data_IF_443194187688
#
_entry.id   IF_443194187688
#
_cell.length_a   1.000
_cell.length_b   1.000
_cell.length_c   1.000
_cell.angle_alpha   90.00
_cell.angle_beta   90.00
_cell.angle_gamma   90.00
#
_symmetry.space_group_name_H-M   'P 1'
#
loop_
_entity.id
_entity.type
_entity.pdbx_description
1 polymer ?
#
# COMPACT_ATOMS: atom_id res chain seq x y z
N UNK A 1 -41.48 -9.53 7.38
CA UNK A 1 -39.92 -9.95 7.13
C UNK A 1 -39.99 -10.61 5.42
N UNK A 2 -39.12 -9.98 4.62
CA UNK A 2 -38.55 -9.73 3.02
C UNK A 2 -37.45 -10.17 3.36
N UNK A 3 -37.05 -12.22 3.20
CA UNK A 3 -35.63 -11.73 2.12
C UNK A 3 -35.67 -10.98 1.02
N UNK A 4 -34.82 -10.48 0.84
CA UNK A 4 -34.36 -9.98 -0.34
C UNK A 4 -34.00 -11.70 -1.39
N UNK A 5 -34.52 -11.64 -2.88
CA UNK A 5 -34.38 -12.84 -3.69
C UNK A 5 -32.77 -12.86 -3.81
N UNK A 6 -31.98 -13.61 -3.87
CA UNK A 6 -30.74 -13.85 -4.28
C UNK A 6 -31.06 -14.84 -5.83
N UNK A 7 -30.90 -14.13 -6.65
CA UNK A 7 -31.40 -14.22 -8.02
C UNK A 7 -29.90 -14.98 -8.41
N UNK A 8 -29.07 -15.73 -7.97
CA UNK A 8 -27.91 -16.45 -8.63
C UNK A 8 -27.76 -17.95 -8.03
N UNK A 9 -27.00 -18.41 -8.61
CA UNK A 9 -26.21 -19.54 -7.80
C UNK A 9 -24.89 -18.98 -7.35
N UNK A 10 -24.36 -19.50 -6.39
CA UNK A 10 -22.76 -19.56 -5.72
C UNK A 10 -22.13 -20.41 -6.84
N UNK A 11 -21.46 -19.91 -7.20
CA UNK A 11 -20.30 -20.69 -8.20
C UNK A 11 -18.66 -20.28 -7.29
N UNK A 12 -18.03 -21.80 -6.81
CA UNK A 12 -16.79 -21.43 -5.99
C UNK A 12 -15.89 -22.31 -7.40
N UNK A 13 -14.39 -21.70 -7.46
CA UNK A 13 -13.78 -23.20 -8.11
C UNK A 13 -12.03 -22.03 -7.58
N UNK A 14 -10.73 -23.26 -8.07
CA UNK A 14 -9.45 -22.98 -7.46
C UNK A 14 -9.31 -23.37 -8.92
N UNK A 15 -8.54 -22.01 -9.12
CA UNK A 15 -7.57 -22.23 -10.49
C UNK A 15 -6.08 -22.96 -9.63
N UNK A 16 -5.51 -23.49 -10.65
CA UNK A 16 -4.12 -23.89 -10.36
C UNK A 16 -3.10 -22.58 -11.33
N UNK A 17 -1.93 -22.64 -11.10
CA UNK A 17 -0.72 -21.76 -11.49
C UNK A 17 -0.42 -21.73 -13.24
N UNK A 18 -1.69 -22.55 -14.01
CA UNK A 18 -1.57 -22.29 -15.41
C UNK A 18 -2.85 -22.07 -15.79
N UNK A 19 -3.62 -21.18 -15.01
CA UNK A 19 -4.85 -20.94 -15.17
C UNK A 19 -6.47 -22.13 -15.25
N UNK A 20 -6.02 -23.49 -14.77
CA UNK A 20 -6.65 -24.49 -14.81
C UNK A 20 -7.52 -24.66 -13.77
N UNK A 21 -8.66 -24.93 -13.63
CA UNK A 21 -9.82 -25.30 -13.17
C UNK A 21 -9.73 -26.68 -12.22
N UNK A 22 -9.18 -26.83 -11.19
CA UNK A 22 -8.78 -28.19 -10.16
C UNK A 22 -9.80 -28.73 -9.28
N UNK A 23 -10.80 -27.66 -8.62
CA UNK A 23 -11.96 -27.58 -7.72
C UNK A 23 -12.82 -26.85 -8.24
N UNK A 24 -13.54 -27.19 -7.46
CA UNK A 24 -15.24 -25.96 -7.94
C UNK A 24 -16.49 -26.71 -6.98
N UNK A 25 -17.31 -25.96 -6.99
CA UNK A 25 -18.17 -26.09 -6.16
C UNK A 25 -19.40 -25.07 -6.22
N UNK A 26 -20.43 -25.55 -6.51
CA UNK A 26 -21.70 -24.82 -6.85
C UNK A 26 -22.82 -25.04 -6.03
N UNK A 27 -23.24 -23.91 -4.95
CA UNK A 27 -23.93 -24.03 -3.88
C UNK A 27 -24.81 -23.14 -3.64
N UNK A 28 -26.09 -23.07 -3.26
CA UNK A 28 -27.04 -21.87 -3.15
C UNK A 28 -26.70 -21.39 -1.27
N UNK A 29 -26.08 -21.65 -0.29
CA UNK A 29 -25.24 -20.97 0.28
C UNK A 29 -24.13 -20.19 -0.15
N UNK A 30 -23.74 -18.55 0.58
CA UNK A 30 -22.90 -17.70 0.64
C UNK A 30 -21.88 -18.30 1.30
N UNK A 31 -21.32 -17.32 2.14
CA UNK A 31 -20.04 -17.21 2.93
C UNK A 31 -19.85 -18.46 3.56
N UNK A 32 -20.60 -19.30 4.55
CA UNK A 32 -20.51 -20.54 4.61
C UNK A 32 -20.18 -21.74 3.61
N UNK A 33 -20.93 -21.48 2.56
CA UNK A 33 -20.44 -22.51 1.54
C UNK A 33 -18.80 -22.08 1.30
N UNK A 34 -18.94 -21.27 1.22
CA UNK A 34 -16.88 -20.84 0.77
C UNK A 34 -16.28 -20.65 1.49
N UNK A 35 -16.27 -20.65 3.05
CA UNK A 35 -15.48 -21.14 3.91
C UNK A 35 -15.12 -22.82 3.68
N UNK A 36 -16.45 -23.38 3.78
CA UNK A 36 -16.02 -24.72 3.59
C UNK A 36 -15.28 -25.45 2.28
N UNK A 37 -15.48 -24.85 1.49
CA UNK A 37 -14.37 -24.74 -0.12
C UNK A 37 -13.28 -24.45 -0.12
N UNK A 38 -12.59 -23.42 0.94
CA UNK A 38 -11.33 -22.96 0.82
C UNK A 38 -10.91 -23.88 2.31
N UNK A 39 -11.68 -24.38 3.40
CA UNK A 39 -11.21 -25.54 3.96
C UNK A 39 -10.78 -26.99 3.50
N UNK A 40 -11.66 -27.40 2.46
CA UNK A 40 -11.84 -28.38 1.60
C UNK A 40 -9.99 -28.60 1.03
N UNK A 41 -10.06 -27.07 0.26
CA UNK A 41 -8.40 -27.20 -0.44
C UNK A 41 -7.24 -26.78 -0.01
N UNK A 42 -7.41 -26.39 1.63
CA UNK A 42 -6.04 -25.94 2.40
C UNK A 42 -6.34 -27.88 2.63
N UNK A 43 -6.74 -28.89 3.49
CA UNK A 43 -6.77 -30.08 4.02
C UNK A 43 -6.22 -31.03 2.70
N UNK A 44 -7.29 -30.69 1.30
CA UNK A 44 -6.42 -31.88 0.47
C UNK A 44 -5.22 -31.61 -0.15
N UNK A 45 -4.19 -30.32 0.45
CA UNK A 45 -2.83 -30.18 0.23
C UNK A 45 -1.85 -30.81 1.39
N UNK A 46 -2.48 -30.56 2.23
CA UNK A 46 -1.91 -30.90 3.14
C UNK A 46 -0.54 -31.56 3.69
N UNK A 47 -1.40 -32.97 3.06
CA UNK A 47 -0.52 -34.55 2.65
C UNK A 47 1.38 -33.60 2.01
N UNK A 48 1.38 -32.73 1.61
CA UNK A 48 1.88 -32.18 0.49
C UNK A 48 3.13 -31.54 1.24
N UNK A 49 2.89 -31.04 2.33
CA UNK A 49 3.85 -30.37 3.32
C UNK A 49 3.76 -28.86 2.69
N UNK A 50 3.58 -28.86 1.68
CA UNK A 50 3.67 -27.35 0.89
C UNK A 50 2.68 -27.22 0.09
N UNK A 51 1.86 -25.45 -0.16
CA UNK A 51 0.67 -25.22 -0.38
C UNK A 51 1.05 -24.43 -1.61
N UNK A 52 0.72 -24.77 -2.65
CA UNK A 52 0.70 -24.43 -4.08
C UNK A 52 0.09 -22.68 -4.36
N UNK A 53 0.68 -22.29 -5.31
CA UNK A 53 -0.08 -20.80 -5.06
C UNK A 53 -1.19 -20.64 -6.12
N UNK A 54 -2.18 -21.40 -5.69
CA UNK A 54 -3.46 -21.42 -6.22
C UNK A 54 -4.44 -20.38 -5.62
N UNK A 55 -5.57 -20.19 -6.86
CA UNK A 55 -6.10 -18.69 -6.40
C UNK A 55 -7.84 -19.49 -6.30
N UNK A 56 -8.38 -19.00 -5.45
CA UNK A 56 -9.86 -19.74 -5.04
C UNK A 56 -10.91 -18.50 -5.64
N UNK A 57 -11.58 -18.73 -6.05
CA UNK A 57 -12.76 -17.37 -6.14
C UNK A 57 -14.38 -17.85 -5.86
N UNK A 58 -14.64 -16.67 -5.58
CA UNK A 58 -16.21 -16.98 -5.27
C UNK A 58 -17.22 -15.71 -6.61
N UNK A 59 -17.64 -16.34 -6.76
CA UNK A 59 -18.81 -15.79 -7.85
C UNK A 59 -20.32 -16.05 -7.45
N UNK A 60 -21.06 -14.88 -7.67
CA UNK A 60 -22.51 -15.10 -7.74
C UNK A 60 -22.75 -15.06 -9.01
N UNK A 61 -23.58 -15.94 -9.59
CA UNK A 61 -23.49 -16.25 -11.25
C UNK A 61 -25.02 -16.19 -11.17
N UNK A 62 -25.66 -15.02 -12.14
CA UNK A 62 -27.20 -14.62 -12.73
C UNK A 62 -27.63 -16.22 -13.54
N UNK A 63 -29.17 -16.52 -13.13
CA UNK A 63 -29.47 -17.90 -13.35
C UNK A 63 -29.41 -17.74 -15.16
N UNK A 64 -29.45 -16.70 -15.74
CA UNK A 64 -29.83 -16.42 -17.38
C UNK A 64 -27.89 -16.81 -18.12
N UNK A 65 -27.08 -15.93 -17.13
CA UNK A 65 -25.88 -15.94 -17.36
C UNK A 65 -25.49 -17.34 -17.33
N UNK A 66 -26.06 -18.42 -15.86
CA UNK A 66 -25.65 -19.54 -16.41
C UNK A 66 -25.78 -20.50 -16.63
N UNK A 67 -27.26 -20.33 -18.21
CA UNK A 67 -27.73 -20.97 -18.82
C UNK A 67 -27.00 -20.64 -19.84
N UNK A 68 -26.79 -19.36 -20.40
CA UNK A 68 -25.72 -19.11 -21.36
C UNK A 68 -24.50 -20.23 -21.27
N UNK A 69 -23.73 -19.70 -20.53
CA UNK A 69 -22.40 -20.68 -19.80
C UNK A 69 -22.82 -21.98 -20.46
N UNK A 70 -23.43 -22.50 -19.66
CA UNK A 70 -24.41 -23.92 -19.61
C UNK A 70 -24.60 -25.11 -21.41
N UNK A 71 -25.16 -23.78 -21.99
CA UNK A 71 -25.21 -23.76 -23.39
C UNK A 71 -23.59 -23.86 -24.30
N UNK A 72 -22.94 -23.59 -23.72
CA UNK A 72 -21.71 -23.29 -24.85
C UNK A 72 -20.70 -24.57 -24.25
N UNK A 73 -20.70 -24.81 -23.14
CA UNK A 73 -20.12 -25.84 -22.62
C UNK A 73 -21.03 -26.82 -22.10
N UNK A 74 -20.14 -28.50 -22.50
CA UNK A 74 -20.30 -29.68 -21.80
C UNK A 74 -19.38 -29.99 -20.70
N UNK A 75 -20.16 -29.46 -19.17
CA UNK A 75 -19.33 -29.70 -18.37
C UNK A 75 -18.46 -29.21 -17.47
N UNK A 76 -18.18 -28.33 -16.26
CA UNK A 76 -17.07 -27.88 -15.56
C UNK A 76 -15.50 -28.45 -15.80
N UNK A 77 -14.91 -28.34 -16.68
CA UNK A 77 -13.58 -28.86 -16.76
C UNK A 77 -12.52 -27.61 -16.58
N UNK A 78 -11.41 -28.15 -16.82
CA UNK A 78 -10.39 -27.61 -16.64
C UNK A 78 -9.83 -26.01 -17.43
N UNK A 79 -10.70 -25.84 -19.01
CA UNK A 79 -10.55 -24.72 -19.40
C UNK A 79 -12.42 -23.81 -19.18
N UNK A 80 -12.34 -24.08 -18.28
CA UNK A 80 -13.82 -23.64 -17.70
C UNK A 80 -13.93 -22.01 -17.66
N UNK A 81 -12.80 -21.06 -16.91
CA UNK A 81 -12.29 -19.74 -16.96
C UNK A 81 -12.19 -19.59 -18.25
N UNK A 82 -11.58 -20.41 -18.84
CA UNK A 82 -11.22 -19.71 -20.13
C UNK A 82 -12.65 -19.66 -21.28
N UNK A 83 -13.04 -20.26 -21.11
CA UNK A 83 -14.44 -20.52 -21.81
C UNK A 83 -15.64 -19.67 -21.70
N UNK A 84 -15.58 -19.47 -20.33
CA UNK A 84 -16.90 -18.24 -19.63
C UNK A 84 -16.12 -16.85 -19.07
N UNK A 85 -15.45 -16.67 -18.69
CA UNK A 85 -14.41 -15.43 -18.82
C UNK A 85 -15.05 -14.22 -19.67
N UNK A 86 -15.39 -14.47 -20.79
CA UNK A 86 -15.76 -13.50 -21.91
C UNK A 86 -17.35 -13.41 -21.65
N UNK A 87 -18.09 -14.31 -21.31
CA UNK A 87 -19.44 -13.89 -20.99
C UNK A 87 -19.29 -13.18 -20.19
N UNK A 88 -18.75 -13.84 -18.66
CA UNK A 88 -18.69 -13.56 -17.74
C UNK A 88 -18.22 -11.81 -17.56
N UNK A 89 -17.67 -11.25 -18.41
CA UNK A 89 -16.86 -9.81 -18.38
C UNK A 89 -18.08 -9.28 -19.61
N UNK A 90 -18.28 -9.74 -20.60
CA UNK A 90 -19.65 -9.39 -21.05
C UNK A 90 -20.80 -8.66 -20.45
N UNK A 91 -20.95 -10.09 -19.32
CA UNK A 91 -22.17 -9.31 -18.50
C UNK A 91 -21.67 -9.04 -17.10
N UNK A 92 -20.50 -8.37 -17.06
CA UNK A 92 -20.61 -7.64 -15.76
C UNK A 92 -20.14 -8.50 -14.61
N UNK A 93 -20.13 -9.78 -14.56
CA UNK A 93 -20.21 -10.47 -13.36
C UNK A 93 -18.67 -10.68 -12.91
N UNK A 94 -18.32 -10.01 -11.91
CA UNK A 94 -17.20 -10.37 -11.28
C UNK A 94 -16.66 -11.00 -10.07
N UNK A 95 -16.24 -11.27 -9.59
CA UNK A 95 -15.96 -12.13 -8.32
C UNK A 95 -16.54 -11.86 -7.05
N UNK A 96 -17.13 -11.94 -5.80
CA UNK A 96 -16.89 -11.17 -5.07
C UNK A 96 -15.83 -11.34 -3.39
N UNK A 97 -15.03 -12.54 -3.34
CA UNK A 97 -14.12 -12.84 -2.66
C UNK A 97 -13.26 -13.93 -3.74
N UNK A 98 -11.56 -13.31 -3.28
CA UNK A 98 -10.75 -13.96 -3.78
C UNK A 98 -9.80 -14.27 -3.20
N UNK A 99 -9.05 -15.66 -2.58
CA UNK A 99 -8.61 -16.14 -1.54
C UNK A 99 -7.00 -17.27 -2.37
N UNK A 100 -5.94 -17.17 -1.54
CA UNK A 100 -4.75 -17.55 -2.24
C UNK A 100 -4.78 -18.63 -1.29
N UNK A 101 -4.23 -19.62 -1.58
CA UNK A 101 -4.41 -21.10 -0.83
C UNK A 101 -3.51 -20.98 0.15
N UNK A 102 -2.27 -20.89 -0.50
CA UNK A 102 -1.25 -20.26 0.64
C UNK A 102 -1.67 -19.01 2.29
N UNK A 103 -2.51 -18.62 1.52
CA UNK A 103 -2.93 -17.45 2.64
C UNK A 103 -3.93 -18.24 3.44
N UNK A 104 -4.84 -19.01 3.00
CA UNK A 104 -5.63 -19.24 3.66
C UNK A 104 -5.11 -20.78 4.54
N UNK A 105 -4.30 -21.29 3.96
CA UNK A 105 -3.54 -22.76 4.65
C UNK A 105 -2.90 -22.06 6.09
N UNK A 106 -1.83 -20.63 5.81
CA UNK A 106 -1.47 -19.75 6.68
C UNK A 106 -2.39 -19.06 8.04
N UNK A 107 -3.73 -18.52 7.30
CA UNK A 107 -4.95 -18.90 8.49
C UNK A 107 -5.19 -20.08 9.08
N UNK A 108 -5.49 -20.97 8.55
CA UNK A 108 -5.62 -22.05 9.35
C UNK A 108 -5.10 -22.18 10.40
N UNK A 109 -3.32 -22.53 10.09
CA UNK A 109 -2.58 -22.86 10.78
C UNK A 109 -2.40 -21.94 12.26
N UNK A 110 -3.11 -20.55 11.99
CA UNK A 110 -2.62 -19.81 13.52
C UNK A 110 -3.99 -19.30 13.75
N UNK A 111 -5.11 -20.33 13.28
CA UNK A 111 -6.62 -19.87 13.81
C UNK A 111 -7.58 -18.52 13.62
N UNK A 112 -6.55 -18.35 12.28
CA UNK A 112 -7.30 -16.79 11.89
C UNK A 112 -8.77 -17.34 11.11
N UNK A 113 -9.92 -16.88 11.39
CA UNK A 113 -10.84 -17.02 9.94
C UNK A 113 -10.11 -16.50 8.80
N UNK A 114 -11.09 -17.53 8.07
CA UNK A 114 -10.52 -17.16 6.20
C UNK A 114 -10.61 -15.94 5.42
N UNK A 115 -12.09 -15.62 5.96
CA UNK A 115 -12.96 -14.42 5.58
C UNK A 115 -13.19 -13.31 6.47
N UNK A 116 -12.09 -12.99 7.66
CA UNK A 116 -11.85 -11.96 8.60
C UNK A 116 -11.32 -10.88 7.75
N UNK A 117 -11.46 -9.52 8.84
CA UNK A 117 -10.43 -8.65 7.95
C UNK A 117 -8.75 -9.01 8.45
N UNK A 118 -8.63 -9.57 9.41
CA UNK A 118 -7.34 -10.30 9.70
C UNK A 118 -6.15 -11.15 8.50
N UNK A 119 -7.68 -11.39 7.64
CA UNK A 119 -6.96 -13.02 6.87
C UNK A 119 -6.71 -12.23 5.22
N UNK A 120 -7.10 -10.84 5.23
CA UNK A 120 -6.38 -9.49 4.36
C UNK A 120 -4.68 -10.08 4.08
N UNK A 121 -4.82 -9.80 2.61
CA UNK A 121 -3.05 -10.24 2.40
C UNK A 121 -2.26 -8.88 2.83
N UNK A 122 -2.71 -7.62 2.76
CA UNK A 122 -2.36 -6.50 3.33
C UNK A 122 -1.99 -6.45 4.93
N UNK A 123 -2.92 -7.50 5.36
CA UNK A 123 -2.51 -7.39 7.30
C UNK A 123 -1.59 -8.61 7.39
N UNK A 124 -1.82 -9.84 6.99
CA UNK A 124 -1.29 -11.18 6.90
C UNK A 124 0.42 -10.80 6.56
N UNK A 125 0.67 -9.84 5.62
CA UNK A 125 2.03 -9.84 5.47
C UNK A 125 3.04 -9.04 6.51
N UNK A 126 2.05 -8.99 7.79
CA UNK A 126 2.49 -7.98 8.90
C UNK A 126 2.48 -8.65 10.20
N UNK A 127 2.13 -10.38 9.94
CA UNK A 127 1.44 -11.49 11.24
C UNK A 127 2.87 -11.72 11.69
N UNK A 128 3.02 -12.44 12.47
CA UNK A 128 4.58 -12.68 12.72
C UNK A 128 4.37 -14.09 12.79
N UNK A 129 5.36 -14.25 11.60
CA UNK A 129 5.58 -15.56 11.00
C UNK A 129 5.37 -15.60 9.82
N UNK A 130 4.63 -15.06 8.85
CA UNK A 130 4.19 -14.93 7.60
C UNK A 130 4.81 -14.88 7.00
N UNK A 131 6.18 -13.94 6.71
CA UNK A 131 7.37 -14.04 6.13
C UNK A 131 8.03 -15.66 5.90
N UNK A 132 8.02 -16.12 7.75
CA UNK A 132 8.79 -17.26 7.74
C UNK A 132 8.01 -18.33 7.19
N UNK A 133 6.66 -18.47 6.92
CA UNK A 133 5.82 -19.34 6.62
C UNK A 133 5.87 -19.25 4.94
N UNK A 134 6.09 -18.30 4.29
CA UNK A 134 6.17 -18.10 2.85
C UNK A 134 7.11 -18.35 1.82
N UNK A 135 7.94 -17.84 2.94
CA UNK A 135 9.98 -17.93 2.74
C UNK A 135 10.67 -19.73 2.56
N UNK A 136 9.98 -19.52 4.20
CA UNK A 136 10.74 -20.46 4.95
C UNK A 136 9.92 -22.16 4.72
N UNK A 137 9.81 -22.73 3.34
CA UNK A 137 10.12 -23.74 2.97
C UNK A 137 11.85 -24.41 2.66
N UNK A 138 11.81 -25.35 4.02
CA UNK A 138 13.61 -25.28 3.74
C UNK A 138 14.77 -24.91 2.74
N UNK A 139 15.93 -24.77 3.22
CA UNK A 139 16.94 -25.56 1.97
C UNK A 139 16.80 -26.19 1.37
N UNK A 140 16.92 -26.05 -0.09
CA UNK A 140 16.84 -27.48 -0.62
C UNK A 140 15.22 -27.91 -1.18
N UNK A 141 14.20 -27.21 -1.17
CA UNK A 141 12.85 -27.12 -2.00
C UNK A 141 13.01 -26.48 -3.51
N UNK A 142 12.47 -27.26 -4.28
CA UNK A 142 12.16 -26.39 -5.34
C UNK A 142 11.49 -25.41 -5.33
N UNK A 143 11.44 -24.15 -5.58
CA UNK A 143 10.61 -23.30 -5.67
C UNK A 143 9.53 -23.70 -6.42
N UNK A 144 8.09 -23.85 -6.27
CA UNK A 144 7.08 -23.77 -6.35
C UNK A 144 6.95 -22.84 -7.63
N UNK A 145 5.94 -23.34 -8.70
CA UNK A 145 5.69 -22.95 -9.63
C UNK A 145 4.55 -21.82 -8.99
N UNK A 146 4.45 -20.24 -9.01
CA UNK A 146 4.11 -19.01 -8.94
C UNK A 146 2.49 -19.15 -9.84
N UNK A 147 1.58 -18.72 -9.48
CA UNK A 147 0.04 -17.87 -10.13
C UNK A 147 0.94 -16.49 -11.18
N UNK A 148 1.15 -16.81 -12.51
CA UNK A 148 1.39 -15.00 -12.83
C UNK A 148 0.51 -14.05 -12.85
N UNK A 149 1.17 -12.83 -12.20
CA UNK A 149 0.62 -12.03 -11.40
C UNK A 149 1.47 -10.96 -12.01
N UNK A 150 0.06 -9.81 -12.64
CA UNK A 150 0.46 -8.20 -12.64
C UNK A 150 0.13 -7.47 -11.29
N UNK A 151 1.82 -6.58 -11.05
CA UNK A 151 1.45 -5.90 -10.13
C UNK A 151 0.68 -4.78 -10.92
N UNK A 152 -0.71 -4.31 -9.97
CA UNK A 152 -1.36 -3.23 -10.18
C UNK A 152 -1.31 -2.27 -8.99
N UNK A 153 -1.18 -1.11 -9.70
CA UNK A 153 -1.31 0.18 -8.47
C UNK A 153 -1.89 0.84 -8.66
N UNK A 154 -3.52 1.02 -8.30
CA UNK A 154 -4.74 2.11 -7.96
C UNK A 154 -4.07 3.12 -8.19
N UNK A 155 -4.21 4.27 -8.41
CA UNK A 155 -4.22 6.09 -8.56
C UNK A 155 -5.51 6.39 -9.00
N UNK A 156 -5.62 7.92 -8.75
CA UNK A 156 -6.89 8.68 -8.69
C UNK A 156 -7.32 8.20 -10.50
N UNK A 157 -6.45 8.15 -11.75
CA UNK A 157 -6.90 8.54 -12.94
C UNK A 157 -7.29 6.94 -13.81
N UNK A 158 -6.86 5.96 -13.19
CA UNK A 158 -6.43 4.29 -13.06
C UNK A 158 -5.79 3.42 -12.43
N UNK A 159 -5.25 2.37 -13.15
CA UNK A 159 -4.50 1.42 -12.70
C UNK A 159 -3.37 1.23 -13.60
N UNK A 160 -2.11 1.37 -12.91
CA UNK A 160 -0.75 1.16 -13.80
C UNK A 160 -0.83 -0.32 -13.32
N UNK A 161 -0.32 -1.04 -14.78
CA UNK A 161 0.04 -2.45 -13.96
C UNK A 161 1.40 -2.50 -14.98
N UNK A 162 2.37 -3.69 -13.96
CA UNK A 162 3.60 -3.75 -14.61
C UNK A 162 3.56 -5.82 -14.47
N UNK A 163 4.67 -5.36 -14.95
CA UNK A 163 5.01 -7.41 -15.35
C UNK A 163 6.06 -7.66 -14.40
N UNK A 164 6.64 -8.76 -13.81
CA UNK A 164 7.22 -9.27 -13.32
C UNK A 164 9.04 -9.28 -14.58
N UNK A 165 8.84 -8.81 -15.85
CA UNK A 165 9.77 -9.15 -16.63
C UNK A 165 10.79 -7.74 -16.16
N UNK A 166 12.06 -7.39 -16.73
CA UNK A 166 13.27 -6.97 -16.38
C UNK A 166 12.58 -5.29 -17.11
N UNK A 167 11.65 -5.45 -18.15
CA UNK A 167 11.05 -3.98 -18.65
C UNK A 167 10.14 -3.40 -17.28
N UNK A 168 9.36 -4.69 -16.79
CA UNK A 168 7.96 -4.03 -16.33
C UNK A 168 8.56 -3.57 -14.57
N UNK A 169 9.40 -4.41 -14.37
CA UNK A 169 10.34 -4.13 -12.75
C UNK A 169 11.15 -2.25 -12.98
N UNK A 170 12.10 -2.25 -14.57
CA UNK A 170 12.22 -1.29 -14.45
C UNK A 170 10.92 0.23 -14.59
N UNK A 171 10.05 -0.24 -15.14
CA UNK A 171 8.80 1.54 -15.54
C UNK A 171 7.95 1.09 -13.57
N UNK A 172 8.19 -0.07 -12.79
CA UNK A 172 7.85 0.02 -11.20
C UNK A 172 8.92 0.91 -10.62
N UNK A 173 10.00 0.46 -10.89
CA UNK A 173 11.00 1.86 -10.24
C UNK A 173 11.07 3.33 -10.88
N UNK A 174 10.46 3.45 -12.00
CA UNK A 174 10.24 4.66 -12.42
C UNK A 174 9.10 5.72 -11.77
N UNK A 175 7.72 4.60 -11.63
CA UNK A 175 6.48 4.67 -11.42
C UNK A 175 6.96 5.31 -9.44
N UNK A 176 7.75 4.41 -8.56
CA UNK A 176 8.16 5.03 -7.32
C UNK A 176 9.13 6.36 -7.43
N UNK A 177 9.80 6.41 -8.64
CA UNK A 177 10.68 8.03 -8.48
C UNK A 177 9.75 8.62 -8.84
N UNK A 178 8.42 8.66 -9.57
CA UNK A 178 7.57 9.74 -10.02
C UNK A 178 6.63 10.62 -8.71
N UNK A 179 6.16 9.51 -7.69
CA UNK A 179 5.74 9.81 -6.25
C UNK A 179 6.89 10.12 -5.34
N UNK A 180 7.81 9.82 -5.64
CA UNK A 180 8.77 10.49 -4.92
C UNK A 180 9.27 12.14 -5.30
N UNK A 181 9.57 11.99 -6.23
CA UNK A 181 9.85 13.48 -7.14
C UNK A 181 8.50 14.54 -6.74
N UNK A 182 7.19 13.55 -6.94
CA UNK A 182 6.23 14.75 -6.91
C UNK A 182 5.35 14.99 -5.71
N UNK A 183 6.25 14.18 -4.18
CA UNK A 183 5.13 13.93 -3.22
C UNK A 183 4.64 15.16 -2.68
N UNK A 184 5.44 16.26 -2.59
CA UNK A 184 4.89 17.80 -1.94
C UNK A 184 4.88 18.04 -3.11
N UNK A 185 4.71 17.99 -4.25
CA UNK A 185 4.21 19.07 -5.93
C UNK A 185 2.67 19.58 -5.74
N UNK A 186 2.50 20.53 -6.27
CA UNK A 186 0.95 21.02 -5.67
C UNK A 186 -0.07 20.05 -6.26
N UNK A 187 0.51 20.08 -7.97
CA UNK A 187 -0.43 19.27 -8.77
C UNK A 187 -0.95 17.65 -8.48
N UNK A 188 -0.20 16.98 -7.58
CA UNK A 188 0.03 15.70 -7.13
C UNK A 188 -1.49 15.63 -6.11
N UNK A 189 -2.52 15.00 -6.94
CA UNK A 189 -3.64 14.95 -6.84
C UNK A 189 -4.15 13.64 -5.79
N UNK A 190 -3.33 12.25 -6.06
CA UNK A 190 -3.00 11.04 -5.10
C UNK A 190 -3.13 11.23 -3.76
N UNK A 191 -3.96 10.78 -2.87
CA UNK A 191 -3.88 10.80 -1.71
C UNK A 191 -3.56 9.42 -0.93
N UNK A 192 -3.28 8.29 -1.94
CA UNK A 192 -2.95 7.18 -1.68
C UNK A 192 -2.47 6.05 -2.50
N UNK A 193 -1.56 5.85 -2.18
CA UNK A 193 -1.30 4.57 -3.12
C UNK A 193 -1.67 2.84 -2.76
N UNK A 194 -2.76 2.62 -4.13
CA UNK A 194 -3.26 1.17 -3.09
C UNK A 194 -2.07 0.07 -4.23
N UNK A 195 -1.49 -0.68 -3.65
CA UNK A 195 -1.11 -1.71 -4.54
C UNK A 195 -1.86 -3.05 -4.31
N UNK A 196 -1.57 -4.11 -5.22
CA UNK A 196 -2.68 -5.03 -5.82
C UNK A 196 -1.77 -6.32 -6.16
N UNK A 197 -2.25 -7.46 -6.53
CA UNK A 197 -1.86 -8.46 -7.62
C UNK A 197 -3.04 -8.58 -7.93
N UNK A 198 -2.98 -9.02 -9.34
CA UNK A 198 -3.55 -9.23 -10.70
C UNK A 198 -3.23 -10.30 -11.43
N UNK A 199 -3.87 -11.42 -11.43
CA UNK A 199 -3.60 -12.31 -11.59
C UNK A 199 -3.93 -12.72 -13.25
N UNK A 200 -3.54 -13.19 -13.85
CA UNK A 200 -2.95 -13.06 -15.45
C UNK A 200 -3.90 -13.99 -16.21
N UNK A 201 -4.92 -14.22 -15.65
CA UNK A 201 -6.08 -15.23 -16.88
C UNK A 201 -6.33 -14.68 -18.46
N UNK A 202 -6.22 -13.54 -18.27
CA UNK A 202 -6.69 -12.60 -19.28
C UNK A 202 -5.96 -12.09 -19.99
N UNK A 203 -5.23 -12.29 -21.68
CA UNK A 203 -4.20 -12.07 -22.06
C UNK A 203 -4.35 -10.23 -22.96
N UNK A 204 -5.79 -10.32 -23.17
CA UNK A 204 -6.19 -8.72 -22.94
C UNK A 204 -5.79 -7.68 -22.18
N UNK A 205 -5.21 -7.77 -20.83
CA UNK A 205 -4.63 -7.54 -20.02
C UNK A 205 -3.30 -6.58 -20.24
N UNK A 206 -2.85 -7.90 -20.83
CA UNK A 206 -1.07 -7.28 -21.26
C UNK A 206 -0.84 -6.01 -22.14
N UNK A 207 -2.07 -5.73 -22.64
CA UNK A 207 -1.88 -4.30 -23.44
C UNK A 207 -1.77 -3.12 -22.60
N UNK A 208 -2.00 -3.44 -21.38
CA UNK A 208 -2.32 -2.11 -20.39
C UNK A 208 -0.74 -1.72 -19.71
N UNK A 209 -0.12 -3.18 -20.06
CA UNK A 209 0.99 -3.50 -19.02
C UNK A 209 2.25 -2.32 -19.61
N UNK A 210 2.95 -2.57 -18.13
CA UNK A 210 4.49 -1.75 -18.90
C UNK A 210 4.14 -0.12 -19.29
N UNK A 211 3.13 0.10 -19.52
CA UNK A 211 3.20 1.43 -20.20
C UNK A 211 3.83 2.43 -19.82
N UNK A 212 3.65 2.85 -18.16
CA UNK A 212 4.25 4.02 -17.67
C UNK A 212 5.79 4.20 -17.63
N UNK A 213 6.04 5.55 -17.97
CA UNK A 213 7.04 5.91 -18.32
C UNK A 213 7.94 7.23 -18.05
N UNK A 214 8.54 7.36 -17.07
CA UNK A 214 9.27 8.82 -15.92
C UNK A 214 9.51 9.09 -17.65
N UNK A 215 9.39 10.60 -17.51
CA UNK A 215 10.09 11.30 -19.07
C UNK A 215 11.63 11.72 -18.08
N UNK A 216 12.61 11.41 -18.88
CA UNK A 216 14.05 11.70 -18.14
C UNK A 216 14.52 13.07 -18.22
N UNK A 217 13.71 13.97 -18.81
CA UNK A 217 13.35 15.35 -18.30
C UNK A 217 12.68 15.57 -17.63
N UNK A 218 11.82 14.89 -16.67
CA UNK A 218 11.41 15.04 -15.59
C UNK A 218 12.50 15.11 -14.16
N UNK A 219 13.43 14.37 -14.41
CA UNK A 219 14.41 14.43 -13.41
C UNK A 219 15.49 15.83 -13.61
N UNK A 220 15.16 16.29 -14.38
CA UNK A 220 16.22 17.36 -14.78
C UNK A 220 15.26 18.58 -14.93
N UNK A 221 14.12 18.50 -15.06
CA UNK A 221 12.74 19.89 -15.48
C UNK A 221 12.91 20.60 -13.91
N UNK A 222 13.18 22.15 -14.20
CA UNK A 222 13.29 22.98 -13.25
C UNK A 222 11.84 22.52 -12.22
N UNK A 223 12.37 23.17 -10.94
CA UNK A 223 11.41 22.44 -9.37
C UNK A 223 9.95 22.71 -9.44
N UNK A 224 9.11 22.57 -10.70
CA UNK A 224 7.98 22.95 -10.65
C UNK A 224 7.20 22.38 -11.93
N UNK A 225 8.00 21.53 -12.58
CA UNK A 225 7.33 20.59 -13.81
C UNK A 225 6.77 19.78 -12.80
N UNK A 226 5.72 18.98 -13.76
CA UNK A 226 4.73 18.09 -13.08
C UNK A 226 4.34 17.02 -14.44
N UNK A 227 5.31 15.82 -14.57
CA UNK A 227 4.75 15.12 -15.69
C UNK A 227 3.39 14.39 -15.88
N UNK A 228 2.60 15.21 -16.38
CA UNK A 228 1.18 14.57 -16.62
C UNK A 228 1.50 13.13 -17.09
N UNK A 229 0.92 11.82 -16.48
CA UNK A 229 0.52 10.66 -16.81
C UNK A 229 -0.09 10.22 -18.02
N UNK A 230 -0.02 10.20 -19.21
CA UNK A 230 -0.66 10.37 -20.56
C UNK A 230 -2.17 9.28 -19.92
N UNK A 231 -3.10 9.15 -20.34
CA UNK A 231 -4.32 8.65 -19.96
C UNK A 231 -4.24 7.01 -20.66
N UNK A 232 -3.77 6.70 -21.55
CA UNK A 232 -3.82 5.80 -22.35
C UNK A 232 -2.75 5.01 -21.58
N UNK A 233 -1.88 5.13 -20.50
CA UNK A 233 -1.26 4.44 -19.12
C UNK A 233 -1.89 3.28 -18.62
N UNK A 234 -3.04 4.02 -18.32
CA UNK A 234 -4.36 3.61 -17.29
C UNK A 234 -4.66 2.16 -17.96
N UNK A 235 -4.86 1.16 -16.90
CA UNK A 235 -5.94 0.44 -17.20
C UNK A 235 -6.89 0.44 -16.44
N UNK A 236 -8.39 0.08 -16.89
CA UNK A 236 -9.97 0.79 -16.22
C UNK A 236 -9.78 -0.14 -14.91
N UNK A 237 -10.43 0.75 -13.65
CA UNK A 237 -10.42 0.48 -12.61
C UNK A 237 -11.17 -0.84 -12.16
N UNK A 238 -12.04 -1.50 -13.26
CA UNK A 238 -12.78 -2.59 -12.82
C UNK A 238 -12.31 -3.60 -12.71
N UNK A 239 -10.48 -3.67 -13.15
CA UNK A 239 -9.94 -4.58 -12.90
C UNK A 239 -9.84 -5.13 -11.68
N UNK A 240 -10.02 -3.93 -10.20
CA UNK A 240 -9.82 -4.44 -9.10
C UNK A 240 -10.28 -5.69 -8.48
N UNK A 241 -12.00 -5.79 -9.40
CA UNK A 241 -12.66 -6.88 -8.89
C UNK A 241 -11.70 -7.92 -9.17
N UNK A 242 -10.85 -8.65 -9.47
CA UNK A 242 -9.60 -9.79 -10.06
C UNK A 242 -8.63 -9.57 -9.39
N UNK A 243 -8.40 -8.45 -8.07
CA UNK A 243 -7.12 -8.21 -7.63
C UNK A 243 -7.15 -8.36 -6.17
N UNK A 244 -6.34 -8.75 -5.51
CA UNK A 244 -5.77 -9.19 -4.34
C UNK A 244 -4.75 -7.59 -3.47
N UNK A 245 -5.78 -7.09 -2.93
CA UNK A 245 -4.76 -5.85 -2.07
C UNK A 245 -3.65 -6.47 -1.67
N UNK A 246 -2.39 -6.48 -1.55
CA UNK A 246 -1.18 -6.08 -0.82
C UNK A 246 -0.78 -4.86 -0.20
N UNK A 247 -0.76 -3.52 -0.32
CA UNK A 247 -0.10 -2.55 0.14
C UNK A 247 -0.94 -1.65 0.08
N UNK A 248 -1.26 -0.35 1.43
CA UNK A 248 -1.60 0.55 0.84
C UNK A 248 -0.66 2.06 1.76
N UNK A 249 -0.39 2.75 1.03
CA UNK A 249 0.61 3.91 0.81
C UNK A 249 -0.02 5.27 1.11
N UNK A 250 -0.08 5.97 2.05
CA UNK A 250 -0.60 7.19 2.31
C UNK A 250 0.08 8.28 1.57
N UNK A 251 -0.22 9.18 0.89
CA UNK A 251 0.55 10.10 0.19
C UNK A 251 -0.14 11.43 0.62
N UNK A 252 -0.25 11.71 1.71
CA UNK A 252 -1.06 12.94 2.65
C UNK A 252 0.48 13.79 2.47
N UNK A 253 0.75 14.75 2.51
CA UNK A 253 2.07 15.77 2.26
C UNK A 253 2.27 15.80 3.84
N UNK A 254 3.39 14.65 4.36
CA UNK A 254 3.74 14.57 5.76
C UNK A 254 5.38 14.31 5.46
N UNK A 255 5.83 14.54 5.86
CA UNK A 255 7.47 14.49 6.17
C UNK A 255 7.47 13.17 6.62
N UNK A 256 6.73 12.77 7.57
CA UNK A 256 6.03 11.28 8.32
C UNK A 256 6.36 10.11 7.04
N UNK A 257 4.94 10.52 5.93
CA UNK A 257 4.54 9.24 5.00
C UNK A 257 5.55 9.93 3.97
N UNK A 258 6.17 10.30 3.73
CA UNK A 258 7.10 10.78 2.43
C UNK A 258 8.39 9.78 3.04
N UNK A 259 8.51 10.12 4.23
CA UNK A 259 9.71 8.80 5.16
C UNK A 259 9.38 7.39 4.95
N UNK A 260 8.46 7.18 5.40
CA UNK A 260 7.58 6.02 4.88
C UNK A 260 7.61 5.50 3.73
N UNK A 261 7.45 6.04 2.39
CA UNK A 261 7.41 6.09 0.96
C UNK A 261 8.88 5.88 0.75
N UNK A 262 9.80 6.60 1.23
CA UNK A 262 11.22 6.19 0.97
C UNK A 262 11.58 4.97 1.58
N UNK A 263 11.26 4.69 2.82
CA UNK A 263 11.49 3.17 3.36
C UNK A 263 11.05 2.28 3.00
N UNK A 264 9.99 2.05 2.21
CA UNK A 264 9.16 0.99 1.60
C UNK A 264 9.47 1.01 -0.41
N UNK A 265 10.45 1.62 -0.72
CA UNK A 265 10.78 1.54 -2.04
C UNK A 265 11.69 0.37 -2.25
N UNK A 266 11.74 -0.36 -3.63
CA UNK A 266 12.37 -1.37 -3.89
C UNK A 266 13.75 -1.45 -4.77
N UNK A 267 14.37 0.14 -4.30
CA UNK A 267 15.74 0.45 -4.67
C UNK A 267 16.12 1.87 -3.86
N UNK A 268 17.37 2.12 -4.21
CA UNK A 268 18.06 3.29 -3.70
C UNK A 268 17.40 4.74 -3.78
N UNK A 269 16.53 5.28 -2.61
CA UNK A 269 16.43 6.47 -3.18
C UNK A 269 17.17 7.30 -4.03
N UNK A 270 16.76 7.91 -5.07
CA UNK A 270 17.25 9.49 -5.35
C UNK A 270 17.83 10.65 -4.39
N UNK A 271 18.02 10.51 -3.38
CA UNK A 271 18.69 11.86 -2.71
C UNK A 271 19.23 12.86 -3.27
N UNK A 272 18.55 13.94 -3.35
CA UNK A 272 18.60 14.74 -4.68
C UNK A 272 17.70 15.91 -5.44
N UNK A 273 16.30 15.19 -5.06
CA UNK A 273 15.18 15.70 -5.59
C UNK A 273 14.64 16.54 -4.88
N UNK A 274 13.58 17.39 -5.55
CA UNK A 274 12.57 18.77 -4.82
C UNK A 274 11.93 17.89 -3.24
N UNK A 275 11.48 17.11 -3.75
CA UNK A 275 10.62 16.83 -2.54
C UNK A 275 11.09 16.15 -0.91
N UNK A 276 12.63 15.81 -1.06
CA UNK A 276 13.84 15.34 -0.77
C UNK A 276 14.33 16.43 0.05
N UNK A 277 14.47 17.67 -0.72
CA UNK A 277 15.16 18.63 0.05
C UNK A 277 13.91 19.64 0.91
N UNK A 278 12.17 19.45 0.47
CA UNK A 278 11.56 19.92 1.04
C UNK A 278 11.15 19.44 2.45
N UNK A 279 11.63 17.82 3.09
CA UNK A 279 11.18 16.76 3.79
C UNK A 279 12.47 17.18 4.68
N UNK A 280 13.36 17.78 4.01
CA UNK A 280 14.50 17.93 5.39
C UNK A 280 14.41 19.11 5.93
N UNK A 281 14.42 20.22 5.40
CA UNK A 281 14.11 21.48 5.71
C UNK A 281 12.78 21.79 6.82
N UNK A 282 11.22 20.94 6.34
CA UNK A 282 10.56 20.95 6.99
C UNK A 282 10.41 19.91 8.37
N UNK A 283 11.67 18.90 8.15
CA UNK A 283 12.06 18.29 9.62
C UNK A 283 12.73 19.26 10.52
N UNK A 284 13.94 20.08 9.84
CA UNK A 284 14.85 20.98 10.33
C UNK A 284 14.01 22.33 10.35
N UNK A 285 12.91 22.66 10.13
CA UNK A 285 11.95 23.58 10.94
C UNK A 285 11.48 23.41 12.29
N UNK A 286 11.04 22.03 12.03
CA UNK A 286 10.54 21.76 13.76
C UNK A 286 11.59 21.49 14.62
N UNK A 287 12.61 20.50 14.19
CA UNK A 287 13.32 19.56 15.14
C UNK A 287 14.51 20.84 14.91
N UNK A 288 15.01 22.37 14.13
CA UNK A 288 16.19 22.36 14.11
C UNK A 288 17.44 21.37 13.57
N UNK A 289 18.50 21.63 13.95
CA UNK A 289 19.91 21.01 12.93
C UNK A 289 19.92 19.60 13.23
N UNK A 290 19.45 19.06 15.06
CA UNK A 290 19.35 17.63 14.97
C UNK A 290 18.35 16.59 13.77
N UNK A 291 17.40 17.50 13.40
CA UNK A 291 16.26 16.84 12.41
C UNK A 291 17.08 16.69 11.17
N UNK A 292 17.88 17.41 10.85
CA UNK A 292 18.47 18.23 9.39
C UNK A 292 19.72 16.79 9.59
N UNK A 293 20.63 16.88 10.82
CA UNK A 293 21.72 15.32 10.34
C UNK A 293 21.23 14.23 10.14
N UNK A 294 20.00 14.11 10.71
CA UNK A 294 19.46 12.53 10.43
C UNK A 294 19.60 12.11 9.16
N UNK A 295 19.28 13.34 7.95
CA UNK A 295 19.40 13.43 6.63
C UNK A 295 21.11 13.54 5.88
N UNK A 296 21.99 13.44 6.49
CA UNK A 296 23.47 13.53 6.48
C UNK A 296 23.69 15.30 5.83
N UNK A 297 23.07 16.09 6.31
CA UNK A 297 23.59 17.68 6.09
C UNK A 297 24.79 17.52 5.80
N UNK A 298 25.89 17.20 6.62
CA UNK A 298 27.50 17.22 6.22
C UNK A 298 27.77 16.59 5.37
N UNK A 299 27.39 15.61 4.46
CA UNK A 299 27.62 14.82 3.56
C UNK A 299 27.15 15.33 2.34
N UNK A 300 26.27 16.64 2.11
CA UNK A 300 26.05 17.10 0.59
C UNK A 300 24.76 16.71 0.19
N UNK A 301 24.04 15.39 0.87
CA UNK A 301 23.03 14.73 0.22
C UNK A 301 21.48 15.65 -0.26
N UNK A 302 21.30 16.67 0.26
CA UNK A 302 20.12 17.66 -0.51
C UNK A 302 20.38 18.35 -0.51
N UNK A 303 19.60 19.38 -1.67
CA UNK A 303 20.14 20.58 -2.53
C UNK A 303 20.81 21.87 -1.85
N UNK A 304 19.68 22.52 -0.34
CA UNK A 304 20.02 22.83 0.37
C UNK A 304 21.00 23.24 1.14
N UNK A 305 21.88 22.05 1.23
CA UNK A 305 23.02 21.41 2.54
C UNK A 305 23.94 23.14 2.51
N UNK A 306 24.45 23.56 1.42
CA UNK A 306 25.43 24.76 1.18
C UNK A 306 24.99 26.00 2.40
N UNK A 307 23.72 26.21 2.56
CA UNK A 307 22.79 27.50 3.49
C UNK A 307 23.18 27.27 4.35
N UNK A 308 23.49 25.70 4.73
CA UNK A 308 23.19 25.20 6.27
C UNK A 308 24.95 24.85 6.72
N UNK A 309 25.89 25.04 5.82
CA UNK A 309 27.27 24.78 5.88
C UNK A 309 27.42 25.82 7.74
N UNK A 310 27.85 27.06 7.80
CA UNK A 310 28.27 27.65 8.69
C UNK A 310 27.89 27.10 10.00
N UNK A 311 26.01 26.79 10.10
CA UNK A 311 25.40 26.59 11.02
C UNK A 311 26.27 25.33 11.60
N UNK A 312 26.16 24.47 10.67
CA UNK A 312 26.72 22.89 11.18
C UNK A 312 27.92 22.90 11.73
N UNK A 313 28.62 23.70 11.13
CA UNK A 313 30.19 24.19 11.66
C UNK A 313 30.24 24.57 13.25
N UNK A 314 29.55 25.42 13.92
CA UNK A 314 29.01 25.98 14.76
C UNK A 314 28.49 25.04 15.91
N UNK A 315 27.12 24.22 15.40
CA UNK A 315 26.79 23.11 16.00
C UNK A 315 27.80 21.91 16.43
N UNK A 316 28.39 21.74 15.73
CA UNK A 316 29.16 20.60 15.94
C UNK A 316 30.56 21.06 17.07
N UNK A 317 31.16 22.27 17.21
CA UNK A 317 31.81 22.90 18.22
C UNK A 317 31.18 23.64 19.43
N UNK A 318 29.83 23.73 19.78
CA UNK A 318 28.97 23.79 20.43
C UNK A 318 28.53 22.74 21.86
N UNK A 319 28.85 23.27 23.08
CA UNK A 319 28.41 22.45 24.43
C UNK A 319 26.94 21.96 24.14
N UNK A 320 26.84 20.78 24.38
CA UNK A 320 25.29 20.14 24.83
C UNK A 320 24.51 20.70 25.24
N UNK A 321 23.39 21.18 25.23
CA UNK A 321 22.65 21.76 25.99
C UNK A 321 22.53 23.43 26.20
N UNK A 322 24.08 23.46 25.78
CA UNK A 322 24.31 25.21 25.76
C UNK A 322 23.11 26.27 25.17
N UNK A 323 23.00 27.80 25.90
CA UNK A 323 22.29 28.48 25.41
C UNK A 323 22.72 29.00 24.14
N UNK A 324 23.87 28.53 23.55
CA UNK A 324 24.47 29.16 21.97
C UNK A 324 24.19 27.67 21.38
N UNK A 325 23.72 26.40 21.66
CA UNK A 325 23.06 25.74 20.79
C UNK A 325 21.47 26.02 21.07
N UNK A 326 21.33 26.50 21.53
CA UNK A 326 20.15 26.77 21.33
C UNK A 326 19.49 27.82 20.80
N UNK A 327 20.36 28.66 20.43
CA UNK A 327 20.28 29.76 19.54
C UNK A 327 20.21 29.45 18.34
N UNK A 328 21.81 28.53 17.87
CA UNK A 328 21.61 27.79 16.57
C UNK A 328 20.40 26.94 15.87
N UNK A 329 19.82 26.01 16.84
CA UNK A 329 18.58 25.24 16.66
C UNK A 329 17.88 26.76 16.39
N UNK A 330 17.06 27.75 16.95
CA UNK A 330 15.95 28.66 16.60
C UNK A 330 16.86 28.89 15.16
N UNK A 331 18.19 29.43 15.07
CA UNK A 331 18.54 30.39 13.63
C UNK A 331 18.20 29.23 12.30
N UNK A 332 18.54 27.69 12.84
CA UNK A 332 18.46 26.83 11.57
C UNK A 332 16.65 26.66 11.54
N UNK A 333 15.98 26.52 12.39
CA UNK A 333 14.30 26.55 12.27
C UNK A 333 13.91 27.94 11.43
N UNK A 334 14.58 28.95 11.46
CA UNK A 334 14.17 30.47 10.40
C UNK A 334 14.67 30.26 9.19
N UNK A 335 16.02 29.75 8.91
CA UNK A 335 16.77 29.96 8.02
C UNK A 335 15.56 27.89 6.76
N UNK A 336 15.55 27.46 7.59
CA UNK A 336 14.64 26.51 6.87
C UNK A 336 13.29 26.94 6.35
N UNK A 337 12.67 27.88 7.33
CA UNK A 337 11.33 28.28 6.89
C UNK A 337 11.42 29.23 5.89
N UNK A 338 12.65 30.18 6.09
CA UNK A 338 12.84 31.27 4.58
C UNK A 338 12.75 30.11 3.39
N UNK A 339 14.05 29.69 3.45
CA UNK A 339 14.27 28.94 2.14
C UNK A 339 12.78 28.15 1.83
N UNK A 340 12.84 27.43 2.11
CA UNK A 340 10.70 26.56 2.57
C UNK A 340 9.97 27.86 1.94
N UNK A 341 10.08 29.45 2.41
CA UNK A 341 8.93 30.33 1.82
C UNK A 341 9.11 30.62 0.58
N UNK A 342 10.64 31.09 0.64
CA UNK A 342 11.25 31.64 -0.72
C UNK A 342 11.24 30.85 -2.32
N UNK A 343 11.97 29.33 -2.06
CA UNK A 343 11.65 28.62 -2.61
C UNK A 343 10.78 27.47 -2.89
N UNK A 344 9.99 27.33 -2.53
CA UNK A 344 9.10 26.29 -2.22
C UNK A 344 7.72 26.93 -2.15
N UNK A 345 7.21 28.10 -2.57
CA UNK A 345 5.94 29.05 -2.05
C UNK A 345 4.59 28.19 -2.70
N UNK A 346 5.09 27.23 -3.57
CA UNK A 346 3.75 26.22 -4.15
C UNK A 346 3.97 25.17 -3.67
N UNK A 347 3.84 24.40 -3.03
CA UNK A 347 3.98 22.78 -2.31
C UNK A 347 2.51 22.30 -1.71
N UNK A 348 2.22 20.78 -1.77
CA UNK A 348 1.43 20.37 -0.44
C UNK A 348 1.80 20.48 0.99
N UNK A 349 0.82 20.10 1.92
CA UNK A 349 0.99 20.08 2.77
C UNK A 349 1.60 21.51 3.49
N UNK A 350 1.08 22.86 2.85
CA UNK A 350 1.37 23.80 3.92
C UNK A 350 0.00 24.13 4.57
N UNK A 351 0.54 23.39 5.78
CA UNK A 351 -0.38 23.93 7.26
C UNK A 351 0.93 24.45 7.76
N UNK A 352 0.55 25.84 8.49
CA UNK A 352 1.10 26.11 9.98
C UNK A 352 1.19 25.29 10.87
N UNK A 353 1.84 24.57 11.43
CA UNK A 353 2.21 23.81 12.42
C UNK A 353 2.45 24.66 13.88
N UNK A 354 0.73 24.98 14.06
CA UNK A 354 0.95 24.74 15.55
C UNK A 354 1.92 24.18 16.26
N UNK A 355 2.51 24.64 16.80
CA UNK A 355 3.61 24.05 17.80
C UNK A 355 2.61 23.33 18.78
N UNK A 356 2.68 22.00 19.21
CA UNK A 356 1.83 20.93 20.13
C UNK A 356 2.40 21.66 21.45
N UNK A 357 3.22 22.70 21.44
CA UNK A 357 3.68 23.15 23.18
C UNK A 357 2.83 24.14 23.59
N UNK A 358 2.06 24.87 22.94
CA UNK A 358 0.84 25.73 23.25
C UNK A 358 -0.01 25.47 23.97
N UNK A 359 -0.40 23.89 24.06
CA UNK A 359 -1.83 23.76 24.46
C UNK A 359 -1.35 22.30 25.57
N UNK A 360 -0.19 23.03 26.38
CA UNK A 360 -0.93 22.81 27.67
C UNK A 360 -1.23 23.89 28.52
N UNK A 361 -3.08 23.43 28.70
CA UNK A 361 -4.04 25.00 29.39
C UNK A 361 -3.75 25.14 30.52
N UNK A 362 -4.01 26.11 30.79
CA UNK A 362 -4.51 27.09 31.92
C UNK A 362 -5.52 25.84 32.70
N UNK A 363 -4.81 25.66 33.20
CA UNK A 363 -5.04 24.39 34.71
C UNK A 363 -5.45 25.40 35.87
N UNK A 364 -6.75 25.71 35.69
CA UNK A 364 -7.96 26.11 36.45
C UNK A 364 -7.18 25.10 37.72
N UNK A 365 -6.86 25.91 38.70
CA UNK A 365 -6.60 25.12 40.06
C UNK A 365 -7.57 25.28 40.90
N UNK A 366 -8.74 23.94 40.80
CA UNK A 366 -9.92 23.78 41.63
C UNK A 366 -9.32 23.89 42.96
N UNK A 367 -9.84 25.58 43.94
CA UNK A 367 -10.06 25.29 45.39
C UNK A 367 -10.27 24.62 45.85
N UNK A 368 -9.34 23.73 46.37
CA UNK A 368 -10.01 22.13 47.46
C UNK A 368 -10.61 23.08 48.71
N UNK A 369 -11.96 22.71 48.75
CA UNK A 369 -13.08 22.95 50.35
C UNK A 369 -12.51 22.05 51.41
N UNK A 370 -12.11 22.55 52.55
CA UNK A 370 -12.21 22.02 53.65
C UNK A 370 -12.80 21.18 54.27
N UNK A 371 -12.68 19.89 53.84
CA UNK A 371 -13.73 18.62 54.77
C UNK A 371 -13.27 18.16 55.50
N UNK A 372 -14.40 18.60 56.46
CA UNK A 372 -15.14 18.33 57.71
C UNK A 372 -14.71 17.21 58.43
N UNK A 373 -13.63 16.88 59.26
CA UNK A 373 -12.63 15.74 60.11
C UNK A 373 -14.51 15.74 61.05
N UNK A 374 -14.92 14.64 61.07
CA UNK A 374 -16.20 13.96 61.77
C UNK A 374 -15.76 13.74 63.24
N UNK A 375 -15.60 14.19 64.68
CA UNK A 375 -16.23 13.60 65.90
C UNK A 375 -15.14 12.69 66.20
N UNK A 376 -14.79 12.77 66.95
CA UNK A 376 -14.37 11.77 68.20
C UNK A 376 -15.07 12.48 69.48
N UNK A 377 -15.82 12.09 70.56
CA UNK A 377 -16.58 12.87 71.82
C UNK A 377 -15.16 11.94 72.39
N UNK A 378 -15.29 13.48 73.45
CA UNK A 378 -15.22 13.12 75.03
C UNK A 378 -16.20 14.02 76.03
N UNK A 379 -16.13 13.35 77.10
CA UNK A 379 -17.01 13.53 78.15
C UNK A 379 -17.41 15.51 78.58
#
# INVERSE_FOLDING_TARGET
MTRPQKDGFEFYFTLDTHCKVRDYAIRNDTDEGFEQFIQRNVEGQRSGGNYPDYWLFQYTIPDDVLLRIRQQERLIGPDFLQNSLPILLEEGVAPQRIVRLRDAAFCWQMNIPYLSPEAELERLRYHDGYERAMFGFDKGMKPLSRFDTLTAVETRQGLLLFTETPLGAQRFIEMWDYYLLHFFHPQLQDTQLRMYRLPQFDAGWQKYADLFRLDRDDKDRGRYAFGEIPPETFAPKALLAYAIRTDTFDLAPTVQNYKKLIDDVPHTPHYGNYSFDIAVLQTMQQNGMGGGMVYGIMNGLFPSAEAFETLAREYGTSAESSATQRKLQERTRQLAAEILKKNYPLRRGMQPHRNKYDDISDLHVPSVPPNRIHGVKRR
#
